data_IF_515470271320
#
_entry.id   IF_515470271320
#
_cell.length_a   1.000
_cell.length_b   1.000
_cell.length_c   1.000
_cell.angle_alpha   90.00
_cell.angle_beta   90.00
_cell.angle_gamma   90.00
#
_symmetry.space_group_name_H-M   'P 1'
#
loop_
_entity.id
_entity.type
_entity.pdbx_description
1 polymer ?
#
# COMPACT_ATOMS: atom_id res chain seq x y z
N UNK A 1 -24.03 56.84 -68.42
CA UNK A 1 -24.65 55.91 -69.12
C UNK A 1 -24.17 54.26 -69.20
N UNK A 2 -24.49 53.28 -69.04
CA UNK A 2 -24.24 51.92 -68.93
C UNK A 2 -22.81 51.63 -68.09
N UNK A 3 -23.20 50.86 -67.29
CA UNK A 3 -22.30 50.03 -66.36
C UNK A 3 -22.51 49.01 -67.58
N UNK A 4 -20.83 48.26 -67.35
CA UNK A 4 -21.10 47.26 -67.80
C UNK A 4 -20.20 46.18 -66.30
N UNK A 5 -21.15 45.31 -65.86
CA UNK A 5 -20.91 43.87 -64.61
C UNK A 5 -20.15 43.08 -65.36
N UNK A 6 -19.30 42.31 -65.00
CA UNK A 6 -18.61 41.39 -65.43
C UNK A 6 -18.40 40.34 -64.66
N UNK A 7 -19.14 38.77 -64.15
CA UNK A 7 -18.79 38.14 -63.03
C UNK A 7 -17.43 37.83 -62.94
N UNK A 8 -16.89 37.82 -61.40
CA UNK A 8 -15.98 37.09 -61.03
C UNK A 8 -16.09 35.77 -60.71
N UNK A 9 -15.28 34.57 -61.19
CA UNK A 9 -15.43 33.39 -61.45
C UNK A 9 -14.61 33.37 -60.26
N UNK A 10 -15.02 32.63 -58.66
CA UNK A 10 -13.96 32.38 -57.71
C UNK A 10 -14.25 31.16 -57.68
N UNK A 11 -13.24 30.16 -58.51
CA UNK A 11 -12.79 29.48 -58.09
C UNK A 11 -12.19 28.78 -57.15
N UNK A 12 -12.69 28.79 -55.70
CA UNK A 12 -11.94 28.35 -54.38
C UNK A 12 -11.70 26.90 -54.79
N UNK A 13 -9.99 27.03 -54.95
CA UNK A 13 -10.03 25.76 -54.82
C UNK A 13 -9.37 24.94 -53.45
N UNK A 14 -10.86 24.24 -52.77
CA UNK A 14 -10.30 23.71 -51.91
C UNK A 14 -9.07 22.74 -51.45
N UNK A 15 -7.87 22.99 -50.93
CA UNK A 15 -7.12 22.25 -50.38
C UNK A 15 -7.42 21.61 -49.56
N UNK A 16 -7.04 19.90 -49.74
CA UNK A 16 -7.36 18.79 -48.67
C UNK A 16 -6.34 19.45 -47.73
N UNK A 17 -6.61 19.21 -46.27
CA UNK A 17 -6.36 19.26 -45.31
C UNK A 17 -5.09 18.00 -45.47
N UNK A 18 -4.17 18.07 -45.08
CA UNK A 18 -3.34 16.91 -44.83
C UNK A 18 -3.78 15.92 -43.71
N UNK A 19 -3.87 14.58 -44.29
CA UNK A 19 -4.44 13.56 -43.19
C UNK A 19 -3.38 13.36 -41.78
N UNK A 20 -3.88 13.56 -40.55
CA UNK A 20 -3.58 13.57 -39.49
C UNK A 20 -2.98 12.06 -39.17
N UNK A 21 -2.35 11.90 -39.86
CA UNK A 21 -1.60 10.18 -39.30
C UNK A 21 -1.45 10.36 -37.54
N UNK A 22 -2.40 9.54 -37.05
CA UNK A 22 -1.96 9.54 -35.90
C UNK A 22 -0.82 8.51 -35.51
N UNK A 23 0.48 8.55 -34.64
CA UNK A 23 0.80 7.36 -34.74
C UNK A 23 0.28 6.53 -34.20
N UNK A 24 0.04 5.17 -34.48
CA UNK A 24 -0.14 3.84 -33.69
C UNK A 24 1.18 3.59 -32.41
N UNK A 25 0.57 4.05 -31.44
CA UNK A 25 1.36 3.99 -30.49
C UNK A 25 0.99 2.55 -30.40
N UNK A 26 2.07 1.44 -30.38
CA UNK A 26 2.34 0.06 -30.29
C UNK A 26 1.97 -0.28 -28.82
N UNK A 27 0.65 -0.99 -29.13
CA UNK A 27 0.64 -1.84 -27.67
C UNK A 27 2.07 -2.19 -26.55
N UNK A 28 1.49 -2.18 -25.43
CA UNK A 28 2.07 -2.29 -24.34
C UNK A 28 2.85 -3.28 -24.42
N UNK A 29 4.24 -4.43 -24.49
CA UNK A 29 4.65 -5.53 -24.39
C UNK A 29 3.57 -6.21 -23.64
N UNK A 30 2.92 -6.91 -24.07
CA UNK A 30 2.19 -8.16 -22.95
C UNK A 30 3.26 -9.00 -21.54
N UNK A 31 2.99 -8.25 -20.18
CA UNK A 31 3.86 -8.74 -19.44
C UNK A 31 4.01 -10.55 -19.47
N UNK A 32 5.61 -10.58 -18.80
CA UNK A 32 5.98 -12.12 -19.56
C UNK A 32 4.64 -12.98 -18.39
N UNK A 33 4.61 -14.24 -19.02
CA UNK A 33 3.35 -15.24 -18.11
C UNK A 33 4.32 -15.47 -16.43
N UNK A 34 5.71 -15.52 -16.26
CA UNK A 34 6.69 -15.57 -15.16
C UNK A 34 5.80 -14.34 -13.89
N UNK A 35 5.11 -13.31 -14.73
CA UNK A 35 4.70 -11.96 -13.94
C UNK A 35 3.53 -12.56 -13.32
N UNK A 36 2.81 -12.83 -14.48
CA UNK A 36 1.10 -13.86 -13.81
C UNK A 36 1.57 -14.25 -12.63
N UNK A 37 2.10 -15.70 -12.60
CA UNK A 37 2.55 -16.29 -12.17
C UNK A 37 2.88 -16.03 -10.71
N UNK A 38 3.68 -15.04 -10.35
CA UNK A 38 4.10 -14.55 -9.64
C UNK A 38 3.09 -13.92 -8.70
N UNK A 39 2.21 -13.19 -9.43
CA UNK A 39 1.24 -11.94 -9.01
C UNK A 39 0.37 -12.59 -8.87
N UNK A 40 -0.59 -14.19 -9.20
CA UNK A 40 -1.39 -15.08 -8.53
C UNK A 40 -0.55 -16.01 -7.19
N UNK A 41 0.46 -16.21 -7.16
CA UNK A 41 1.11 -16.88 -5.73
C UNK A 41 1.09 -15.63 -4.86
N UNK A 42 1.43 -14.78 -5.40
CA UNK A 42 0.88 -13.53 -4.22
C UNK A 42 0.01 -12.90 -3.41
N UNK A 43 -1.16 -13.29 -4.33
CA UNK A 43 -2.92 -13.35 -4.22
C UNK A 43 -3.05 -14.21 -2.85
N UNK A 44 -2.55 -15.29 -3.79
CA UNK A 44 -3.21 -16.49 -2.93
C UNK A 44 -2.45 -16.37 -1.33
N UNK A 45 -0.82 -16.05 -1.42
CA UNK A 45 -0.42 -15.73 0.01
C UNK A 45 -0.96 -15.01 0.87
N UNK A 46 -1.58 -13.46 0.72
CA UNK A 46 -2.41 -12.68 0.46
C UNK A 46 -3.89 -13.64 1.58
N UNK A 47 -4.45 -14.01 0.71
CA UNK A 47 -5.94 -14.23 0.88
C UNK A 47 -5.58 -15.66 2.24
N UNK A 48 -4.48 -16.65 2.11
CA UNK A 48 -4.31 -17.48 3.04
C UNK A 48 -4.18 -16.51 4.52
N UNK A 49 -3.32 -15.75 4.26
CA UNK A 49 -2.85 -14.53 5.97
C UNK A 49 -4.20 -14.46 6.08
N UNK A 50 -4.97 -13.59 5.14
CA UNK A 50 -6.20 -12.89 5.40
C UNK A 50 -7.30 -13.77 6.13
N UNK A 51 -7.54 -15.74 5.62
CA UNK A 51 -8.02 -16.40 6.26
C UNK A 51 -7.77 -16.64 7.82
N UNK A 52 -6.12 -16.99 7.72
CA UNK A 52 -5.65 -17.42 8.85
C UNK A 52 -5.88 -16.52 10.53
N UNK A 53 -5.49 -15.54 9.33
CA UNK A 53 -5.72 -14.57 10.62
C UNK A 53 -7.60 -13.82 11.19
N UNK A 54 -8.70 -14.37 10.44
CA UNK A 54 -10.08 -14.49 10.70
C UNK A 54 -9.97 -15.71 11.76
N UNK A 55 -9.70 -16.45 11.45
CA UNK A 55 -9.43 -18.01 12.50
C UNK A 55 -8.92 -17.58 13.91
N UNK A 56 -7.50 -16.92 13.89
CA UNK A 56 -6.72 -16.98 14.94
C UNK A 56 -8.19 -15.40 15.74
N UNK A 57 -8.36 -14.62 15.09
CA UNK A 57 -9.06 -13.55 15.89
C UNK A 57 -10.58 -14.17 16.74
N UNK A 58 -11.03 -15.05 15.78
CA UNK A 58 -11.83 -16.02 16.53
C UNK A 58 -11.50 -16.63 17.55
N UNK A 59 -10.58 -17.06 17.60
CA UNK A 59 -9.98 -17.58 19.10
C UNK A 59 -9.70 -16.66 19.98
N UNK A 60 -8.66 -16.04 19.92
CA UNK A 60 -8.68 -14.92 20.91
C UNK A 60 -9.67 -14.48 21.11
N UNK A 61 -10.75 -13.75 21.11
CA UNK A 61 -11.74 -13.09 21.02
C UNK A 61 -12.89 -14.24 21.68
N UNK A 62 -12.78 -15.34 21.43
CA UNK A 62 -13.49 -16.01 22.63
C UNK A 62 -13.43 -15.86 23.94
N UNK A 63 -14.41 -15.54 24.14
CA UNK A 63 -14.60 -15.81 25.81
C UNK A 63 -14.41 -17.23 26.58
N UNK A 64 -15.03 -17.67 26.23
CA UNK A 64 -15.34 -18.90 26.91
C UNK A 64 -14.54 -19.90 26.69
N UNK A 65 -13.01 -20.03 25.47
CA UNK A 65 -11.58 -20.44 25.65
C UNK A 65 -11.03 -20.19 26.78
N UNK A 66 -10.40 -21.31 27.16
CA UNK A 66 -9.14 -20.80 28.35
C UNK A 66 -8.15 -19.55 27.82
N UNK A 67 -7.82 -19.31 28.85
CA UNK A 67 -6.92 -17.98 28.91
C UNK A 67 -5.73 -18.31 27.71
N UNK A 68 -4.79 -19.58 28.06
CA UNK A 68 -4.08 -20.48 27.55
C UNK A 68 -4.06 -20.55 25.79
N UNK A 69 -5.01 -20.82 24.99
CA UNK A 69 -5.63 -20.72 24.16
C UNK A 69 -5.92 -19.39 23.59
N UNK A 70 -6.30 -18.65 24.30
CA UNK A 70 -6.62 -16.89 23.94
C UNK A 70 -5.13 -16.60 23.95
N UNK A 71 -4.21 -16.42 24.49
CA UNK A 71 -2.95 -16.31 24.41
C UNK A 71 -2.21 -16.56 23.33
N UNK A 72 -2.06 -17.84 22.83
CA UNK A 72 -1.56 -18.47 21.73
C UNK A 72 -2.14 -17.78 20.28
N UNK A 73 -3.24 -17.85 20.60
CA UNK A 73 -3.93 -17.25 19.32
C UNK A 73 -3.46 -15.85 19.22
N UNK A 74 -3.23 -14.80 20.36
CA UNK A 74 -2.46 -13.61 20.04
C UNK A 74 -1.16 -13.27 19.84
N UNK A 75 -0.75 -14.77 20.32
CA UNK A 75 0.88 -14.80 20.05
C UNK A 75 1.29 -15.38 18.79
N UNK A 76 0.53 -15.70 17.40
CA UNK A 76 -0.27 -16.31 16.31
C UNK A 76 -0.29 -15.62 15.64
N UNK A 77 -1.31 -14.58 16.17
CA UNK A 77 -1.50 -13.22 15.43
C UNK A 77 -0.17 -12.59 15.07
N UNK A 78 0.46 -11.98 16.56
CA UNK A 78 1.76 -11.25 15.82
C UNK A 78 2.46 -11.84 14.86
N UNK A 79 3.16 -13.30 14.99
CA UNK A 79 3.60 -13.64 14.31
C UNK A 79 2.94 -14.02 12.94
N UNK A 80 2.22 -13.83 12.60
CA UNK A 80 1.27 -13.67 10.98
C UNK A 80 1.49 -13.02 10.66
N UNK A 81 1.54 -11.80 11.23
CA UNK A 81 1.90 -10.10 10.93
C UNK A 81 3.15 -9.39 10.74
N UNK A 82 4.08 -10.09 11.17
CA UNK A 82 5.55 -10.05 11.28
C UNK A 82 5.57 -9.31 10.16
N UNK A 83 5.94 -9.70 8.86
CA UNK A 83 6.27 -9.46 7.71
C UNK A 83 5.74 -8.10 7.14
N UNK A 84 4.39 -7.89 7.63
CA UNK A 84 3.50 -6.30 7.22
C UNK A 84 4.30 -5.37 8.09
N UNK A 85 5.05 -5.76 9.46
CA UNK A 85 6.17 -4.95 10.29
C UNK A 85 7.06 -4.55 9.46
N UNK A 86 7.63 -5.35 9.12
CA UNK A 86 9.32 -5.81 8.03
C UNK A 86 8.97 -4.49 6.98
N UNK A 87 7.79 -4.89 5.85
CA UNK A 87 7.43 -3.93 4.97
C UNK A 87 7.37 -2.79 5.18
N UNK A 88 6.47 -2.32 6.40
CA UNK A 88 6.32 -0.65 7.20
C UNK A 88 7.72 -0.02 7.11
N UNK A 89 8.48 -1.36 8.11
CA UNK A 89 9.70 -0.54 8.53
C UNK A 89 10.76 -0.52 7.24
N UNK A 90 10.78 -0.87 6.33
CA UNK A 90 11.91 -0.70 4.79
C UNK A 90 11.50 1.06 4.65
N UNK A 91 10.31 1.64 4.73
CA UNK A 91 10.04 2.72 4.75
C UNK A 91 11.25 3.82 5.87
N UNK A 92 11.75 3.25 6.34
CA UNK A 92 12.29 3.95 6.88
C UNK A 92 13.97 3.72 7.29
N UNK A 93 14.36 2.80 6.13
CA UNK A 93 16.01 2.41 6.04
C UNK A 93 16.49 3.82 5.88
N UNK A 94 17.78 3.34 6.08
CA UNK A 94 18.76 4.31 5.56
C UNK A 94 18.36 5.74 6.73
N UNK A 95 17.45 5.89 7.34
CA UNK A 95 17.43 7.09 8.27
C UNK A 95 18.48 6.83 9.26
N UNK A 96 19.20 6.51 9.58
CA UNK A 96 20.34 6.46 10.85
C UNK A 96 20.26 5.39 12.29
N UNK A 97 19.05 4.45 11.78
CA UNK A 97 18.64 3.88 12.52
C UNK A 97 18.60 2.44 12.12
N UNK A 98 19.31 1.12 13.03
CA UNK A 98 19.36 -0.30 12.28
C UNK A 98 17.80 -0.89 12.34
N UNK A 99 17.62 -1.28 11.42
CA UNK A 99 16.34 -2.02 10.66
C UNK A 99 15.96 -3.02 11.49
N UNK A 100 16.84 -3.56 12.82
CA UNK A 100 16.44 -4.24 13.47
C UNK A 100 15.63 -3.65 14.47
N UNK A 101 15.81 -2.61 15.33
CA UNK A 101 15.85 -1.86 15.95
C UNK A 101 13.87 -0.98 15.38
N UNK A 102 13.93 -0.45 14.41
CA UNK A 102 12.56 -0.36 14.06
C UNK A 102 11.84 -1.27 13.93
N UNK A 103 11.85 -2.65 13.17
CA UNK A 103 11.05 -3.84 13.21
C UNK A 103 10.57 -3.88 14.80
N UNK A 104 11.27 -3.98 16.04
CA UNK A 104 11.17 -4.36 17.41
C UNK A 104 10.18 -2.99 17.33
N UNK A 105 10.38 -1.91 17.33
CA UNK A 105 9.56 -0.79 17.71
C UNK A 105 7.96 -1.10 17.01
N UNK A 106 8.24 -1.20 15.17
CA UNK A 106 7.62 -1.65 14.99
C UNK A 106 6.04 -2.77 15.16
N UNK A 107 6.78 -3.52 15.62
CA UNK A 107 5.98 -4.96 16.45
C UNK A 107 5.40 -4.53 17.66
N UNK A 108 5.61 -3.62 18.07
CA UNK A 108 5.24 -2.75 19.49
C UNK A 108 3.63 -2.26 18.75
N UNK A 109 3.99 -1.55 17.54
CA UNK A 109 2.30 -1.12 17.10
C UNK A 109 1.54 -1.95 16.46
N UNK A 110 2.13 -3.26 16.02
CA UNK A 110 1.27 -4.57 15.57
C UNK A 110 0.69 -4.90 17.09
N UNK A 111 1.53 -5.44 17.59
CA UNK A 111 0.72 -5.84 19.35
C UNK A 111 -0.42 -4.90 19.75
N UNK A 112 -0.59 -3.67 19.75
CA UNK A 112 -1.47 -2.62 20.29
C UNK A 112 -2.42 -2.99 19.34
N UNK A 113 -2.25 -3.12 17.92
CA UNK A 113 -3.19 -3.22 16.79
C UNK A 113 -4.50 -4.84 17.14
N UNK A 114 -2.90 -5.53 17.41
CA UNK A 114 -4.23 -6.84 17.58
C UNK A 114 -5.05 -6.96 19.00
N UNK A 115 -4.85 -6.24 19.94
CA UNK A 115 -5.35 -5.70 20.89
C UNK A 115 -6.55 -5.22 20.83
N UNK A 116 -6.56 -3.97 19.98
CA UNK A 116 -7.42 -2.93 19.75
C UNK A 116 -8.50 -3.21 18.38
N UNK A 117 -8.10 -4.09 17.43
CA UNK A 117 -9.05 -4.56 16.61
C UNK A 117 -10.00 -4.71 16.61
N UNK A 118 -11.02 -4.06 16.24
CA UNK A 118 -12.51 -4.59 15.71
C UNK A 118 -12.60 -5.36 14.84
N UNK A 119 -13.19 -6.67 14.77
CA UNK A 119 -13.71 -7.46 13.44
C UNK A 119 -14.71 -6.92 13.37
N UNK A 120 -15.45 -6.43 14.00
CA UNK A 120 -16.62 -6.43 12.95
C UNK A 120 -17.44 -5.02 12.31
N UNK A 121 -15.64 -4.26 12.19
CA UNK A 121 -15.72 -3.23 11.47
C UNK A 121 -16.22 -3.16 9.83
N UNK A 122 -16.01 -4.61 9.77
CA UNK A 122 -15.59 -4.95 8.34
C UNK A 122 -14.40 -4.38 7.59
N UNK A 123 -13.14 -3.70 8.24
CA UNK A 123 -11.57 -3.45 8.08
C UNK A 123 -11.15 -4.56 8.08
N UNK A 124 -10.32 -4.95 7.45
CA UNK A 124 -8.91 -5.54 7.24
C UNK A 124 -7.90 -5.26 8.08
N UNK A 125 -7.32 -6.51 8.76
CA UNK A 125 -6.43 -6.00 10.01
C UNK A 125 -5.15 -5.80 9.57
N UNK A 126 -4.56 -5.58 7.93
CA UNK A 126 -3.43 -5.09 7.74
C UNK A 126 -3.85 -3.70 7.45
N UNK A 127 -5.02 -3.30 6.79
CA UNK A 127 -5.57 -1.68 6.68
C UNK A 127 -5.45 -1.00 8.06
N UNK A 128 -6.04 -1.79 9.00
CA UNK A 128 -5.87 -1.03 10.50
C UNK A 128 -4.49 -0.80 11.54
N UNK A 129 -3.88 -2.21 11.09
CA UNK A 129 -2.41 -2.06 11.95
C UNK A 129 -1.98 -1.28 11.22
N UNK A 130 -1.78 -0.81 10.13
CA UNK A 130 -0.28 -0.32 9.60
C UNK A 130 0.36 1.49 9.75
N UNK A 131 -1.21 2.09 10.11
CA UNK A 131 -1.12 3.04 10.37
C UNK A 131 -0.32 2.96 12.07
N UNK A 132 -0.83 2.54 12.71
CA UNK A 132 -0.03 2.46 14.47
C UNK A 132 1.57 1.47 14.23
N UNK A 133 1.53 0.87 13.34
CA UNK A 133 3.11 -0.06 12.70
C UNK A 133 3.65 1.37 12.70
N UNK A 134 3.30 2.39 11.62
CA UNK A 134 4.27 3.60 11.25
C UNK A 134 4.20 4.25 12.27
N UNK A 135 3.06 4.87 12.93
CA UNK A 135 2.88 5.94 13.92
C UNK A 135 4.12 5.67 15.13
N UNK A 136 4.54 4.53 15.55
CA UNK A 136 5.21 4.00 16.23
C UNK A 136 6.73 3.80 15.42
N UNK A 137 6.74 3.93 14.55
CA UNK A 137 8.11 4.05 13.87
C UNK A 137 8.58 5.51 14.04
N UNK A 138 7.69 6.03 13.78
CA UNK A 138 7.67 8.03 13.86
C UNK A 138 8.05 8.16 15.03
N UNK A 139 7.32 7.73 15.68
CA UNK A 139 7.62 8.48 17.32
C UNK A 139 8.42 8.02 17.67
N UNK A 140 9.25 7.18 17.63
CA UNK A 140 10.74 6.05 17.74
C UNK A 140 11.77 7.36 16.88
N UNK A 141 11.28 7.84 16.20
CA UNK A 141 12.28 8.70 15.56
C UNK A 141 12.63 10.29 15.95
N UNK A 142 10.71 10.70 16.33
CA UNK A 142 11.00 11.71 17.09
C UNK A 142 11.66 11.45 18.18
N UNK A 143 11.48 10.38 19.22
CA UNK A 143 12.03 10.49 20.20
C UNK A 143 13.62 10.53 20.39
N UNK A 144 14.61 9.77 19.80
CA UNK A 144 15.75 9.67 19.00
C UNK A 144 16.07 11.15 18.68
N UNK A 145 15.69 12.20 17.82
CA UNK A 145 15.64 13.38 17.46
C UNK A 145 16.00 14.34 18.19
N UNK A 146 14.83 13.80 19.79
CA UNK A 146 14.75 14.79 20.18
C UNK A 146 16.22 14.69 21.80
N UNK A 147 16.56 13.18 21.71
CA UNK A 147 17.49 12.96 22.78
C UNK A 147 18.99 13.32 22.39
N UNK A 148 19.08 13.13 21.22
CA UNK A 148 20.40 14.10 20.26
C UNK A 148 20.43 16.05 20.12
N UNK A 149 19.30 16.22 20.68
CA UNK A 149 19.30 17.36 20.77
C UNK A 149 19.27 18.13 22.11
N UNK A 150 20.42 17.80 22.33
CA UNK A 150 21.36 19.07 23.88
C UNK A 150 21.34 20.25 23.69
N UNK A 151 20.83 21.13 23.87
CA UNK A 151 20.97 22.39 24.09
C UNK A 151 22.69 23.11 24.28
N UNK A 152 22.68 23.30 22.87
CA UNK A 152 24.08 24.35 22.91
C UNK A 152 24.06 25.56 23.75
N UNK A 153 24.67 25.57 24.88
CA UNK A 153 24.82 26.83 25.81
C UNK A 153 25.34 27.89 24.86
#
# INVERSE_FOLDING_TARGET
MTSTDGPVDATEASTPLPEVVTPEIPDPPEPPPAADAASEARRAGIEETRRRSAELFREFLDEEAPQSSRDAARDALVRLHLPLVEHCARRFRNRGEPFEDLVQVGTIGLIKSVDRFDTERGVEFSTYATPTIIGEIKRYFRDKGWAIRVPRR
#
